data_IF_489981229226
#
_entry.id   IF_489981229226
#
_cell.length_a   1.000
_cell.length_b   1.000
_cell.length_c   1.000
_cell.angle_alpha   90.00
_cell.angle_beta   90.00
_cell.angle_gamma   90.00
#
_symmetry.space_group_name_H-M   'P 1'
#
loop_
_entity.id
_entity.type
_entity.pdbx_description
1 polymer ?
#
# COMPACT_ATOMS: atom_id res chain seq x y z
N UNK A 1 9.80 33.03 -3.79
CA UNK A 1 8.43 32.17 -3.67
C UNK A 1 8.41 30.80 -4.84
N UNK A 2 8.66 31.38 -6.67
CA UNK A 2 8.88 30.42 -7.53
C UNK A 2 10.07 29.74 -7.28
N UNK A 3 11.44 29.90 -7.18
CA UNK A 3 12.47 28.96 -6.29
C UNK A 3 12.46 28.18 -5.38
N UNK A 4 11.51 28.12 -4.30
CA UNK A 4 11.55 27.66 -3.29
C UNK A 4 10.41 25.94 -3.57
N UNK A 5 9.82 26.45 -4.29
CA UNK A 5 8.70 25.61 -5.25
C UNK A 5 8.83 24.72 -6.11
N UNK A 6 10.32 25.21 -7.05
CA UNK A 6 10.88 24.15 -7.72
C UNK A 6 11.99 23.34 -7.20
N UNK A 7 12.79 23.82 -6.06
CA UNK A 7 13.56 22.98 -5.36
C UNK A 7 12.81 21.97 -4.60
N UNK A 8 11.55 22.89 -4.04
CA UNK A 8 10.95 21.44 -3.57
C UNK A 8 10.27 20.43 -4.62
N UNK A 9 9.83 20.63 -5.62
CA UNK A 9 9.64 19.21 -6.66
C UNK A 9 10.49 18.59 -6.68
N UNK A 10 11.58 19.57 -7.28
CA UNK A 10 13.15 18.60 -7.66
C UNK A 10 12.97 17.46 -6.57
N UNK A 11 13.21 17.73 -4.93
CA UNK A 11 13.95 16.80 -3.95
C UNK A 11 12.52 15.82 -4.27
N UNK A 12 11.05 15.84 -4.19
CA UNK A 12 9.96 15.05 -4.33
C UNK A 12 10.41 14.16 -5.69
N UNK A 13 10.41 14.58 -6.95
CA UNK A 13 11.17 14.15 -8.18
C UNK A 13 11.82 12.97 -8.07
N UNK A 14 13.50 13.66 -7.43
CA UNK A 14 14.16 12.94 -6.64
C UNK A 14 14.42 11.35 -5.59
N UNK A 15 13.27 11.80 -4.26
CA UNK A 15 12.98 10.59 -3.67
C UNK A 15 11.69 9.82 -4.48
N UNK A 16 11.02 10.23 -5.12
CA UNK A 16 10.12 8.81 -6.13
C UNK A 16 11.14 8.40 -7.45
N UNK A 17 12.23 8.63 -7.23
CA UNK A 17 13.07 8.25 -8.51
C UNK A 17 13.74 7.20 -7.66
N UNK A 18 14.54 7.43 -6.60
CA UNK A 18 14.70 6.25 -5.22
C UNK A 18 13.69 4.98 -4.85
N UNK A 19 12.18 6.12 -4.41
CA UNK A 19 11.39 4.65 -4.24
C UNK A 19 11.00 4.02 -5.40
N UNK A 20 11.19 4.64 -6.79
CA UNK A 20 10.74 3.41 -7.71
C UNK A 20 11.73 2.47 -8.13
N UNK A 21 13.33 2.84 -7.71
CA UNK A 21 14.44 2.11 -7.64
C UNK A 21 14.32 1.00 -7.12
N UNK A 22 14.05 0.94 -5.42
CA UNK A 22 14.17 -0.14 -5.05
C UNK A 22 12.73 -0.75 -5.01
N UNK A 23 11.79 0.02 -5.68
CA UNK A 23 10.84 -0.83 -6.14
C UNK A 23 11.31 -1.96 -7.05
N UNK A 24 11.63 -1.86 -7.91
CA UNK A 24 12.49 -2.37 -8.89
C UNK A 24 13.56 -3.29 -8.51
N UNK A 25 14.00 -3.34 -7.45
CA UNK A 25 15.27 -3.61 -7.01
C UNK A 25 14.23 -4.96 -6.45
N UNK A 26 13.24 -4.67 -5.40
CA UNK A 26 12.50 -5.44 -4.51
C UNK A 26 12.15 -6.51 -5.36
N UNK A 27 11.21 -6.08 -6.85
CA UNK A 27 10.80 -6.84 -7.87
C UNK A 27 11.79 -8.26 -8.56
N UNK A 28 13.02 -7.72 -8.75
CA UNK A 28 14.42 -8.67 -8.82
C UNK A 28 14.80 -9.07 -8.49
N UNK A 29 14.99 -8.75 -6.45
CA UNK A 29 15.39 -9.64 -5.09
C UNK A 29 14.06 -10.86 -5.54
N UNK A 30 12.53 -10.60 -6.03
CA UNK A 30 12.24 -11.40 -5.36
C UNK A 30 11.80 -12.43 -6.31
N UNK A 31 12.03 -12.19 -7.69
CA UNK A 31 12.12 -12.91 -8.82
C UNK A 31 12.93 -14.30 -8.69
N UNK A 32 14.43 -13.53 -8.30
CA UNK A 32 15.65 -14.57 -7.88
C UNK A 32 14.96 -15.51 -6.98
N UNK A 33 14.90 -14.86 -5.16
CA UNK A 33 14.34 -15.81 -3.90
C UNK A 33 13.51 -16.89 -4.60
N UNK A 34 12.32 -15.96 -5.20
CA UNK A 34 10.66 -16.73 -5.22
C UNK A 34 10.60 -18.07 -6.60
N UNK A 35 11.90 -17.76 -7.60
CA UNK A 35 11.30 -18.19 -8.89
C UNK A 35 10.05 -17.64 -9.63
N UNK A 36 9.90 -17.97 -11.28
CA UNK A 36 8.94 -17.63 -12.13
C UNK A 36 7.28 -17.34 -11.12
N UNK A 37 7.07 -19.26 -10.57
CA UNK A 37 6.08 -20.28 -10.30
C UNK A 37 5.26 -18.87 -9.31
N UNK A 38 5.96 -18.85 -8.02
CA UNK A 38 5.82 -18.22 -6.98
C UNK A 38 5.54 -16.53 -7.21
N UNK A 39 6.17 -15.86 -8.17
CA UNK A 39 5.76 -14.90 -8.25
C UNK A 39 4.70 -14.59 -9.46
N UNK A 40 4.58 -15.78 -9.82
CA UNK A 40 2.90 -15.47 -10.53
C UNK A 40 1.88 -15.68 -9.65
N UNK A 41 2.15 -16.43 -8.52
CA UNK A 41 1.09 -16.69 -7.69
C UNK A 41 1.04 -15.84 -6.41
N UNK A 42 1.66 -14.59 -6.64
CA UNK A 42 2.28 -13.04 -6.10
C UNK A 42 1.58 -11.94 -6.90
N UNK A 43 1.73 -12.22 -8.10
CA UNK A 43 1.20 -11.12 -9.08
C UNK A 43 0.02 -11.21 -9.29
N UNK A 44 -1.08 -12.67 -8.95
CA UNK A 44 -2.35 -13.23 -8.90
C UNK A 44 -3.48 -12.19 -8.71
N UNK A 45 -2.48 -12.87 -7.02
CA UNK A 45 -3.11 -12.14 -6.00
C UNK A 45 -2.88 -10.63 -5.81
N UNK A 46 -2.27 -9.78 -6.08
CA UNK A 46 -1.55 -8.76 -6.07
C UNK A 46 -2.89 -7.79 -7.02
N UNK A 47 -2.84 -8.63 -7.98
CA UNK A 47 -4.17 -8.23 -8.72
C UNK A 47 -5.50 -8.13 -8.10
N UNK A 48 -5.90 -9.10 -7.41
CA UNK A 48 -7.05 -8.93 -7.13
C UNK A 48 -7.27 -7.87 -5.54
N UNK A 49 -6.47 -7.32 -4.93
CA UNK A 49 -5.95 -6.54 -3.99
C UNK A 49 -6.29 -5.17 -4.79
N UNK A 50 -5.43 -4.93 -5.10
CA UNK A 50 -5.72 -3.77 -6.44
C UNK A 50 -7.20 -3.44 -6.45
N UNK A 51 -7.70 -4.46 -7.36
CA UNK A 51 -9.30 -3.89 -6.97
C UNK A 51 -9.78 -3.70 -5.85
N UNK A 52 -9.78 -4.31 -5.18
CA UNK A 52 -10.32 -4.40 -3.53
C UNK A 52 -9.68 -2.72 -3.26
N UNK A 53 -9.08 -2.77 -3.38
CA UNK A 53 -8.01 -0.95 -2.46
C UNK A 53 -8.64 0.28 -3.39
N UNK A 54 -8.58 -0.17 -4.81
CA UNK A 54 -8.39 1.06 -5.99
C UNK A 54 -9.49 2.17 -5.78
N UNK A 55 -10.51 1.69 -5.29
CA UNK A 55 -11.43 3.21 -4.62
C UNK A 55 -11.28 3.99 -3.80
N UNK A 56 -10.56 3.16 -2.13
CA UNK A 56 -10.00 4.03 -1.01
C UNK A 56 -8.83 4.78 -1.74
N UNK A 57 -7.85 4.33 -2.41
CA UNK A 57 -6.49 4.46 -2.79
C UNK A 57 -6.04 5.64 -3.90
N UNK A 58 -7.29 5.78 -4.51
CA UNK A 58 -7.40 6.84 -6.08
C UNK A 58 -8.07 7.91 -5.65
N UNK A 59 -9.73 7.84 -5.04
CA UNK A 59 -10.44 9.10 -5.11
C UNK A 59 -10.73 9.65 -3.31
N UNK A 60 -10.49 8.93 -2.05
CA UNK A 60 -10.64 9.13 -1.10
C UNK A 60 -9.15 10.23 -0.77
N UNK A 61 -8.10 10.11 -1.30
CA UNK A 61 -6.95 11.03 -1.12
C UNK A 61 -7.16 12.29 -1.98
N UNK A 62 -7.48 12.16 -2.74
CA UNK A 62 -7.78 13.38 -3.85
C UNK A 62 -9.15 14.35 -3.31
N UNK A 63 -10.08 13.68 -2.42
CA UNK A 63 -11.42 14.37 -2.24
C UNK A 63 -10.89 15.12 -0.54
N UNK A 64 -10.16 14.24 -0.03
CA UNK A 64 -9.90 14.65 1.35
C UNK A 64 -8.33 15.64 1.26
N UNK A 65 -7.97 15.82 0.37
CA UNK A 65 -6.81 16.81 -0.16
C UNK A 65 -7.51 18.32 -0.67
N UNK A 66 -8.55 17.81 -1.41
CA UNK A 66 -9.16 19.13 -1.87
C UNK A 66 -10.27 19.76 -0.92
N UNK A 67 -10.61 18.73 -0.06
CA UNK A 67 -11.53 19.44 1.22
C UNK A 67 -10.87 20.21 2.16
N UNK A 68 -9.30 19.37 2.33
CA UNK A 68 -8.65 20.13 3.31
C UNK A 68 -8.32 21.52 2.45
N UNK A 69 -7.63 21.93 1.60
CA UNK A 69 -7.25 22.85 0.92
C UNK A 69 -8.24 24.01 0.93
N UNK A 70 -9.35 23.47 1.08
CA UNK A 70 -10.83 25.05 0.91
C UNK A 70 -11.05 25.51 2.17
N UNK A 71 -10.93 24.22 3.69
CA UNK A 71 -11.42 24.60 4.50
C UNK A 71 -10.63 25.62 5.10
N UNK A 72 -11.08 25.90 6.34
CA UNK A 72 -10.54 27.63 6.96
C UNK A 72 -9.47 26.75 8.04
N UNK A 73 -8.66 27.49 8.45
CA UNK A 73 -7.10 26.52 8.98
C UNK A 73 -7.89 25.90 10.45
N UNK A 74 -8.64 26.24 11.24
CA UNK A 74 -9.94 25.86 12.17
C UNK A 74 -10.34 24.28 11.70
N UNK A 75 -10.69 24.60 10.59
CA UNK A 75 -11.61 23.12 10.29
C UNK A 75 -11.33 22.23 9.03
N UNK A 76 -9.51 22.44 8.93
CA UNK A 76 -8.65 21.38 8.06
C UNK A 76 -8.90 19.89 8.86
N UNK A 77 -8.81 19.56 10.02
CA UNK A 77 -8.67 18.31 10.76
C UNK A 77 -10.33 17.85 10.59
N UNK A 78 -11.41 18.51 9.79
CA UNK A 78 -12.89 17.78 9.10
C UNK A 78 -12.26 16.82 8.73
N UNK A 79 -11.91 17.43 6.95
CA UNK A 79 -11.77 16.44 6.16
C UNK A 79 -11.26 14.72 6.56
N UNK A 80 -9.89 15.22 7.77
CA UNK A 80 -9.07 14.03 7.84
C UNK A 80 -10.28 13.16 8.60
N UNK A 81 -10.71 13.82 9.53
CA UNK A 81 -11.37 12.73 9.99
C UNK A 81 -12.78 11.80 9.82
N UNK A 82 -13.33 13.06 8.62
CA UNK A 82 -14.89 11.79 7.87
C UNK A 82 -13.93 11.34 7.25
N UNK A 83 -12.91 11.39 6.30
CA UNK A 83 -11.94 10.54 5.79
C UNK A 83 -11.78 9.38 6.26
N UNK A 84 -11.23 9.03 7.24
CA UNK A 84 -10.54 8.03 8.50
C UNK A 84 -12.17 7.22 8.90
N UNK A 85 -13.59 8.12 9.18
CA UNK A 85 -14.88 7.48 9.51
C UNK A 85 -14.78 6.74 7.99
N UNK A 86 -14.86 7.56 6.62
CA UNK A 86 -15.68 6.66 5.59
C UNK A 86 -14.50 5.33 5.30
N UNK A 87 -12.88 5.36 6.08
CA UNK A 87 -12.24 4.24 5.18
C UNK A 87 -12.77 3.06 6.64
N UNK A 88 -13.06 3.54 7.94
CA UNK A 88 -13.43 2.65 8.91
C UNK A 88 -15.13 1.94 8.44
N UNK A 89 -15.28 2.44 7.85
CA UNK A 89 -17.32 1.81 6.87
C UNK A 89 -16.67 1.20 5.97
N UNK A 90 -15.86 1.39 5.00
CA UNK A 90 -15.80 0.42 3.68
C UNK A 90 -14.65 -0.34 4.44
N UNK A 91 -13.71 -0.31 5.13
CA UNK A 91 -13.35 -1.58 5.42
C UNK A 91 -13.93 -2.52 6.66
N UNK A 92 -15.20 -2.11 7.51
CA UNK A 92 -16.23 -3.07 8.02
C UNK A 92 -16.78 -3.84 6.88
N UNK A 93 -16.87 -3.22 5.88
CA UNK A 93 -17.88 -4.10 4.67
C UNK A 93 -16.72 -5.18 3.74
N UNK A 94 -15.58 -4.28 3.30
CA UNK A 94 -14.93 -4.76 2.59
C UNK A 94 -13.93 -6.07 2.94
N UNK A 95 -13.47 -6.12 4.14
CA UNK A 95 -12.39 -6.88 4.82
C UNK A 95 -13.73 -8.42 4.86
N UNK A 96 -14.57 -8.13 5.67
CA UNK A 96 -15.17 -9.41 5.59
C UNK A 96 -15.92 -10.03 4.56
N UNK A 97 -16.30 -9.36 3.48
CA UNK A 97 -16.32 -9.80 1.93
C UNK A 97 -15.47 -10.48 1.55
N UNK A 98 -14.11 -9.36 1.45
CA UNK A 98 -12.70 -10.42 0.68
C UNK A 98 -12.29 -11.31 1.15
N UNK A 99 -12.61 -11.46 2.89
CA UNK A 99 -12.69 -12.93 3.43
C UNK A 99 -13.21 -13.80 3.00
N UNK A 100 -14.30 -13.63 3.31
CA UNK A 100 -15.69 -14.58 2.84
C UNK A 100 -15.49 -15.07 1.62
N UNK A 101 -15.39 -14.39 0.36
CA UNK A 101 -15.36 -14.53 -1.10
C UNK A 101 -13.96 -15.17 -1.95
N UNK A 102 -12.97 -15.52 -0.11
CA UNK A 102 -11.78 -15.48 -1.04
C UNK A 102 -11.91 -16.80 -1.51
N UNK A 103 -12.00 -17.88 -1.21
CA UNK A 103 -12.57 -19.02 -1.86
C UNK A 103 -12.76 -18.70 -3.17
N UNK A 104 -13.61 -18.26 -3.87
CA UNK A 104 -14.52 -18.25 -4.88
C UNK A 104 -12.83 -17.46 -5.94
N UNK A 105 -12.46 -15.98 -4.97
CA UNK A 105 -11.38 -15.53 -5.69
C UNK A 105 -10.45 -15.78 -6.25
N UNK A 106 -10.10 -17.05 -5.62
CA UNK A 106 -9.52 -17.84 -5.88
C UNK A 106 -9.06 -18.60 -6.47
N UNK A 107 -10.88 -19.31 -6.99
CA UNK A 107 -11.04 -20.06 -8.19
C UNK A 107 -11.24 -19.40 -9.08
N UNK A 108 -11.66 -18.40 -9.48
CA UNK A 108 -11.54 -17.30 -10.36
C UNK A 108 -9.98 -17.09 -10.77
N UNK A 109 -8.97 -17.10 -10.32
CA UNK A 109 -7.87 -16.47 -10.45
C UNK A 109 -7.43 -17.80 -11.23
N UNK A 110 -7.94 -19.28 -10.72
CA UNK A 110 -7.41 -20.32 -11.79
C UNK A 110 -6.08 -20.65 -10.58
N UNK A 111 -5.81 -20.10 -9.61
CA UNK A 111 -4.73 -21.14 -8.54
C UNK A 111 -5.48 -20.94 -7.28
N UNK A 112 -5.65 -21.68 -6.63
CA UNK A 112 -6.34 -22.42 -5.08
C UNK A 112 -4.73 -21.39 -3.95
N UNK A 113 -3.76 -21.41 -4.62
CA UNK A 113 -2.44 -21.37 -3.87
C UNK A 113 -2.48 -19.76 -3.69
N UNK A 114 -3.40 -18.53 -4.34
CA UNK A 114 -3.75 -17.45 -3.65
C UNK A 114 -4.05 -16.82 -2.52
N UNK A 115 -4.84 -18.39 -1.84
CA UNK A 115 -5.67 -17.96 -0.79
C UNK A 115 -4.77 -17.19 0.21
N UNK A 116 -3.74 -17.73 1.16
CA UNK A 116 -3.44 -17.18 1.92
C UNK A 116 -2.69 -15.80 1.60
N UNK A 117 -2.30 -15.27 0.23
CA UNK A 117 -2.09 -14.19 0.23
C UNK A 117 -3.24 -12.86 0.20
N UNK A 118 -4.61 -13.84 -0.38
CA UNK A 118 -5.50 -13.05 -0.15
C UNK A 118 -6.44 -12.52 1.13
N UNK A 119 -5.91 -13.80 2.38
CA UNK A 119 -6.09 -13.13 3.64
C UNK A 119 -5.19 -12.30 4.17
N UNK A 120 -4.06 -12.44 4.09
CA UNK A 120 -2.81 -11.52 4.38
C UNK A 120 -3.12 -9.96 3.61
N UNK A 121 -4.02 -9.74 2.80
CA UNK A 121 -4.17 -8.51 2.21
C UNK A 121 -5.30 -8.16 2.31
N UNK A 122 -6.50 -8.72 3.47
CA UNK A 122 -7.35 -8.00 3.77
C UNK A 122 -7.16 -7.24 4.65
N UNK A 123 -6.42 -7.60 5.96
CA UNK A 123 -6.31 -6.61 7.12
C UNK A 123 -5.47 -5.09 5.95
N UNK A 124 -5.11 -5.22 4.69
CA UNK A 124 -3.93 -4.07 4.43
C UNK A 124 -5.28 -3.18 3.57
N UNK A 125 -6.18 -3.14 3.20
CA UNK A 125 -7.51 -2.44 3.32
C UNK A 125 -7.43 -1.66 4.04
N UNK A 126 -7.62 -1.85 5.15
CA UNK A 126 -7.84 -0.76 6.61
C UNK A 126 -6.65 -0.03 6.87
N UNK A 127 -5.39 -0.77 6.57
CA UNK A 127 -4.04 0.30 6.66
C UNK A 127 -4.03 1.38 5.43
N UNK A 128 -3.83 0.68 4.34
CA UNK A 128 -3.64 1.29 3.27
C UNK A 128 -4.50 2.50 3.20
N UNK A 129 -6.01 1.99 3.62
CA UNK A 129 -7.05 3.60 3.58
C UNK A 129 -6.37 4.37 4.77
N UNK A 130 -6.25 4.11 5.71
CA UNK A 130 -5.54 5.37 6.23
C UNK A 130 -4.36 5.71 6.02
N UNK A 131 -3.81 5.50 5.37
CA UNK A 131 -2.27 5.66 5.05
C UNK A 131 -2.74 7.01 3.75
N UNK A 132 -3.77 6.61 2.59
CA UNK A 132 -4.56 6.93 1.67
C UNK A 132 -4.79 8.59 2.29
N UNK A 133 -5.64 8.60 3.15
CA UNK A 133 -6.72 9.78 4.15
C UNK A 133 -5.22 10.64 4.18
N UNK A 134 -3.98 10.17 5.31
CA UNK A 134 -3.41 10.71 5.79
C UNK A 134 -2.47 11.68 4.72
N UNK A 135 -1.99 10.53 3.72
CA UNK A 135 -1.86 11.50 2.42
C UNK A 135 -2.29 12.55 1.50
N UNK A 136 -3.48 12.39 1.84
CA UNK A 136 -4.27 13.18 0.75
C UNK A 136 -4.16 14.28 1.90
N UNK A 137 -4.70 14.63 2.70
CA UNK A 137 -4.67 15.47 4.59
C UNK A 137 -3.26 16.19 4.42
N UNK A 138 -2.43 15.64 4.23
CA UNK A 138 -0.69 15.85 3.85
C UNK A 138 -0.42 16.91 2.73
N UNK A 139 -1.13 16.28 1.90
CA UNK A 139 -1.21 17.05 0.21
C UNK A 139 -2.12 18.07 0.39
N UNK A 140 -3.15 18.13 1.02
CA UNK A 140 -4.41 19.25 1.02
C UNK A 140 -3.17 20.79 2.09
N UNK A 141 -2.50 20.12 3.31
CA UNK A 141 -2.08 21.33 3.71
C UNK A 141 -0.25 21.81 3.08
N UNK A 142 -0.32 21.38 2.11
CA UNK A 142 0.83 21.84 1.07
C UNK A 142 2.32 21.36 1.90
N UNK A 143 2.05 19.88 2.60
CA UNK A 143 3.15 19.45 2.92
C UNK A 143 3.61 18.60 2.28
N UNK A 144 3.53 17.81 1.13
CA UNK A 144 3.92 17.43 -0.17
C UNK A 144 5.20 16.62 0.54
N UNK A 145 6.06 16.87 1.14
CA UNK A 145 7.39 16.02 1.45
C UNK A 145 7.16 15.05 2.10
N UNK A 146 6.09 15.16 3.48
CA UNK A 146 6.42 13.94 4.62
C UNK A 146 5.76 13.04 3.66
N UNK A 147 4.39 12.88 2.64
CA UNK A 147 4.15 11.86 2.00
C UNK A 147 5.29 11.00 0.94
N UNK A 148 6.13 11.46 0.74
CA UNK A 148 7.03 11.29 -0.06
C UNK A 148 8.45 10.97 0.70
N UNK A 149 8.78 10.66 1.50
CA UNK A 149 9.46 10.22 2.74
C UNK A 149 9.25 9.28 3.66
N UNK A 150 7.64 9.02 3.75
CA UNK A 150 7.15 8.15 4.01
C UNK A 150 7.12 7.33 3.57
N UNK A 151 6.86 7.00 1.95
CA UNK A 151 6.71 6.25 0.90
C UNK A 151 8.12 5.91 0.50
N UNK A 152 9.59 6.51 0.60
CA UNK A 152 10.54 6.22 0.89
C UNK A 152 11.20 4.98 2.30
N UNK A 153 11.00 5.51 3.33
CA UNK A 153 10.58 4.38 4.53
C UNK A 153 10.28 3.11 4.42
N UNK A 154 8.75 3.41 3.92
CA UNK A 154 8.04 2.18 3.70
C UNK A 154 8.67 1.15 2.46
N UNK A 155 9.54 1.88 1.60
CA UNK A 155 9.99 0.66 0.45
C UNK A 155 11.09 0.22 1.29
N UNK A 156 11.91 1.19 1.87
CA UNK A 156 12.70 0.71 2.89
C UNK A 156 12.49 -0.71 3.72
N UNK A 157 11.74 -0.55 4.31
CA UNK A 157 11.16 -1.81 5.54
C UNK A 157 10.68 -3.14 4.52
N UNK A 158 9.46 -2.42 3.60
CA UNK A 158 9.24 -3.61 2.72
C UNK A 158 10.41 -4.46 2.28
N UNK A 159 11.40 -3.83 1.93
CA UNK A 159 12.68 -4.32 1.00
C UNK A 159 13.38 -5.66 2.54
N UNK A 160 13.58 -4.77 3.06
CA UNK A 160 14.28 -5.79 4.67
C UNK A 160 13.23 -6.72 5.04
N UNK A 161 11.67 -6.15 5.19
CA UNK A 161 11.21 -7.38 6.10
C UNK A 161 10.90 -8.72 4.95
N UNK A 162 10.39 -8.23 3.96
CA UNK A 162 10.84 -9.00 2.70
C UNK A 162 11.57 -9.76 2.33
N UNK A 163 12.66 -9.37 2.36
CA UNK A 163 14.32 -10.30 2.49
C UNK A 163 14.49 -10.95 3.31
N UNK A 164 14.57 -10.33 4.47
CA UNK A 164 14.34 -10.87 5.81
C UNK A 164 13.58 -12.27 5.93
N UNK A 165 12.50 -12.25 5.89
CA UNK A 165 11.45 -13.28 6.20
C UNK A 165 12.12 -14.05 5.27
N UNK A 166 12.09 -14.01 3.41
CA UNK A 166 12.26 -15.23 2.86
C UNK A 166 13.92 -15.59 2.94
N UNK A 167 14.56 -15.03 3.32
CA UNK A 167 16.30 -15.71 3.93
C UNK A 167 15.91 -16.63 5.15
N UNK A 168 15.36 -15.76 6.34
CA UNK A 168 14.99 -16.57 7.54
C UNK A 168 13.90 -17.68 7.72
N UNK A 169 13.40 -18.15 6.15
CA UNK A 169 12.19 -18.96 6.63
C UNK A 169 12.24 -19.55 4.78
N UNK A 170 13.19 -20.39 4.49
CA UNK A 170 13.87 -21.13 3.27
C UNK A 170 12.77 -21.94 2.92
N UNK A 171 11.82 -22.70 4.45
CA UNK A 171 11.35 -23.96 3.92
C UNK A 171 9.71 -23.59 4.12
N UNK A 172 9.82 -22.21 3.39
CA UNK A 172 7.66 -21.78 3.37
C UNK A 172 7.23 -22.45 2.25
N UNK A 173 6.12 -23.20 1.91
CA UNK A 173 5.60 -23.70 1.45
C UNK A 173 5.29 -22.33 0.24
N UNK A 174 5.10 -22.85 -0.96
CA UNK A 174 4.86 -22.07 -2.14
C UNK A 174 3.64 -21.14 -1.86
N UNK A 175 2.45 -21.30 -1.12
CA UNK A 175 0.95 -20.28 -1.00
C UNK A 175 2.02 -19.49 -0.17
N UNK A 176 2.61 -19.78 1.14
CA UNK A 176 2.72 -18.55 1.86
C UNK A 176 4.52 -17.96 1.78
N UNK A 177 5.29 -18.69 0.73
CA UNK A 177 5.95 -17.78 0.26
C UNK A 177 5.54 -16.71 -0.91
N UNK A 178 4.58 -16.88 -1.33
CA UNK A 178 3.55 -15.59 -2.59
C UNK A 178 3.12 -14.95 -1.14
N UNK A 179 2.59 -14.88 -0.14
CA UNK A 179 2.00 -14.32 0.75
C UNK A 179 2.73 -13.22 1.54
N UNK A 180 4.03 -13.59 0.80
CA UNK A 180 5.27 -12.94 1.65
C UNK A 180 5.08 -11.51 1.52
N UNK A 181 4.85 -10.96 0.24
CA UNK A 181 5.17 -9.70 -0.20
C UNK A 181 4.18 -8.98 0.09
N UNK A 182 2.88 -9.36 0.03
CA UNK A 182 1.97 -8.80 0.83
C UNK A 182 1.94 -8.25 2.07
N UNK A 183 2.32 -9.29 2.85
CA UNK A 183 2.50 -9.41 4.56
C UNK A 183 3.49 -8.14 4.73
N UNK A 184 4.68 -8.24 4.24
CA UNK A 184 5.95 -7.21 3.84
C UNK A 184 5.40 -5.52 3.49
N UNK A 185 4.52 -5.82 2.58
CA UNK A 185 3.81 -4.15 2.48
C UNK A 185 2.73 -3.84 3.39
N UNK A 186 2.26 -4.62 4.35
CA UNK A 186 1.14 -4.55 5.69
C UNK A 186 1.86 -3.56 6.60
N UNK A 187 3.09 -4.46 7.15
CA UNK A 187 4.32 -4.11 8.33
C UNK A 187 4.90 -3.14 7.62
N UNK A 188 5.06 -2.90 6.45
CA UNK A 188 5.91 -1.27 5.87
C UNK A 188 5.27 -0.39 6.28
N UNK A 189 3.76 -0.67 5.84
CA UNK A 189 2.80 0.98 5.71
C UNK A 189 2.44 1.22 7.13
N UNK A 190 2.90 0.17 7.72
CA UNK A 190 2.06 0.78 9.34
C UNK A 190 3.04 1.17 10.10
N UNK A 191 4.70 1.00 9.92
CA UNK A 191 5.85 1.18 10.16
C UNK A 191 5.99 2.70 9.46
N UNK A 192 5.24 3.12 8.48
CA UNK A 192 5.16 4.63 7.88
C UNK A 192 4.47 5.53 7.96
N UNK A 193 3.65 4.89 8.95
CA UNK A 193 2.58 5.92 9.25
C UNK A 193 2.95 6.46 10.09
#
# INVERSE_FOLDING_TARGET
MKQSAAKQTLKITAINGVVRALGMLLRILLSRLLGAEIMGIAELSQSVHMLAITPLTSGLPLAVSRMTAKARPEDRTKPLLAGIWLVRAAALVLVPLMLLFSPQLARLTGDVRVLPSLWCSAPCILILGYSAVYNGYLYGVERSLLPAFSELVEQLFRLAICAGLLLALPHLTAPWAAAVPVFSTMTAEVLGL
#
